data_IF_109274789888
#
_entry.id   IF_109274789888
#
_cell.length_a   1.000
_cell.length_b   1.000
_cell.length_c   1.000
_cell.angle_alpha   90.00
_cell.angle_beta   90.00
_cell.angle_gamma   90.00
#
_symmetry.space_group_name_H-M   'P 1'
#
loop_
_entity.id
_entity.type
_entity.pdbx_description
1 polymer ?
#
# COMPACT_ATOMS: atom_id res chain seq x y z
N UNK A 1 8.86 15.41 13.97
CA UNK A 1 8.32 15.15 12.78
C UNK A 1 7.93 13.21 13.00
N UNK A 2 6.87 12.40 13.30
CA UNK A 2 6.69 11.25 13.81
C UNK A 2 6.74 10.80 12.56
N UNK A 3 8.56 10.18 12.36
CA UNK A 3 8.93 9.62 11.48
C UNK A 3 8.03 8.29 10.91
N UNK A 4 7.05 7.66 11.67
CA UNK A 4 6.06 6.82 11.46
C UNK A 4 4.69 7.32 10.98
N UNK A 5 4.26 8.22 11.34
CA UNK A 5 3.15 8.86 10.41
C UNK A 5 3.63 9.14 8.84
N UNK A 6 4.54 9.57 8.89
CA UNK A 6 5.14 10.20 7.60
C UNK A 6 5.46 8.42 6.40
N UNK A 7 6.23 7.27 7.49
CA UNK A 7 5.95 6.08 6.50
C UNK A 7 4.64 5.44 6.08
N UNK A 8 3.32 5.77 6.99
CA UNK A 8 2.56 5.13 6.77
C UNK A 8 1.46 5.99 5.82
N UNK A 9 1.36 7.06 5.92
CA UNK A 9 1.27 8.07 4.68
C UNK A 9 2.04 7.47 2.84
N UNK A 10 3.23 7.36 2.78
CA UNK A 10 3.55 6.98 1.83
C UNK A 10 3.10 5.95 1.41
N UNK A 11 3.28 4.50 2.40
CA UNK A 11 2.71 3.28 2.17
C UNK A 11 0.95 3.92 1.71
N UNK A 12 0.00 4.23 2.18
CA UNK A 12 -0.80 4.45 2.14
C UNK A 12 -1.18 5.30 0.61
N UNK A 13 -0.50 6.01 -0.12
CA UNK A 13 -0.31 6.72 -1.31
C UNK A 13 -0.01 6.14 -2.42
N UNK A 14 0.99 5.00 -1.92
CA UNK A 14 1.47 3.68 -2.59
C UNK A 14 0.53 3.29 -3.17
N UNK A 15 -0.55 2.67 -2.56
CA UNK A 15 -1.14 1.27 -2.30
C UNK A 15 -3.24 2.26 -3.08
N UNK A 16 -3.01 2.64 -3.03
CA UNK A 16 -4.10 3.89 -3.57
C UNK A 16 -3.57 4.64 -5.08
N UNK A 17 -2.62 4.83 -5.77
CA UNK A 17 -1.86 4.48 -6.53
C UNK A 17 -1.99 3.35 -7.33
N UNK A 18 -2.20 2.30 -6.74
CA UNK A 18 -2.22 0.95 -7.63
C UNK A 18 -3.43 0.38 -7.99
N UNK A 19 -4.65 1.40 -7.19
CA UNK A 19 -6.30 1.13 -7.45
C UNK A 19 -6.50 0.09 -6.19
N UNK A 20 -5.68 0.43 -4.65
CA UNK A 20 -6.23 -0.50 -3.57
C UNK A 20 -7.21 0.64 -3.06
N UNK A 21 -8.43 -0.11 -2.40
CA UNK A 21 -9.30 0.71 -1.75
C UNK A 21 -9.00 0.16 -0.04
N UNK A 22 -8.37 1.81 0.10
CA UNK A 22 -7.29 1.57 1.43
C UNK A 22 -8.28 2.51 2.36
N UNK A 23 -9.20 1.79 3.37
CA UNK A 23 -9.78 2.93 4.30
C UNK A 23 -9.10 2.67 5.86
N UNK A 24 -8.78 3.73 6.54
CA UNK A 24 -8.17 3.62 7.97
C UNK A 24 -8.19 2.58 8.72
N UNK A 25 -9.20 2.45 8.88
CA UNK A 25 -9.98 1.01 9.25
C UNK A 25 -10.00 -0.25 8.64
N UNK A 26 -9.10 -0.60 7.71
CA UNK A 26 -9.21 -1.97 6.67
C UNK A 26 -7.91 -2.63 7.44
N UNK A 27 -8.25 -4.13 7.64
CA UNK A 27 -6.57 -5.11 8.27
C UNK A 27 -5.88 -4.99 6.59
N UNK A 28 -4.68 -5.47 7.31
CA UNK A 28 -3.45 -5.30 6.29
C UNK A 28 -3.96 -6.32 5.03
N UNK A 29 -4.31 -7.97 5.74
CA UNK A 29 -4.74 -8.88 4.97
C UNK A 29 -6.08 -8.23 3.82
N UNK A 30 -6.96 -7.79 4.29
CA UNK A 30 -8.13 -7.14 3.32
C UNK A 30 -7.32 -6.01 2.08
N UNK A 31 -6.30 -5.13 2.49
CA UNK A 31 -5.54 -4.66 1.71
C UNK A 31 -5.08 -5.74 0.92
N UNK A 32 -3.92 -6.75 1.17
CA UNK A 32 -3.41 -7.67 0.44
C UNK A 32 -3.91 -8.39 -0.73
N UNK A 33 -5.66 -8.39 -0.24
CA UNK A 33 -6.39 -9.21 -0.51
C UNK A 33 -7.33 -7.92 -1.82
N UNK A 34 -7.24 -6.93 -1.78
CA UNK A 34 -7.07 -5.69 -2.66
C UNK A 34 -6.26 -5.46 -3.93
N UNK A 35 -5.26 -6.30 -3.47
CA UNK A 35 -4.09 -5.54 -4.51
C UNK A 35 -4.74 -6.24 -5.88
N UNK A 36 -4.49 -5.55 -6.70
CA UNK A 36 -4.38 -5.74 -8.33
C UNK A 36 -3.52 -7.09 -8.21
N UNK A 37 -3.72 -8.56 -8.97
CA UNK A 37 -3.60 -9.88 -9.26
C UNK A 37 -1.93 -9.69 -10.39
N UNK A 38 -1.77 -8.70 -11.13
CA UNK A 38 -1.39 -8.62 -11.93
C UNK A 38 -0.29 -6.97 -11.71
N UNK A 39 0.07 -6.70 -10.82
CA UNK A 39 1.34 -5.86 -10.50
C UNK A 39 2.92 -6.83 -10.53
N UNK A 40 3.17 -7.10 -11.55
CA UNK A 40 5.20 -7.25 -11.98
C UNK A 40 5.47 -6.36 -10.96
N UNK A 41 5.93 -6.93 -9.88
CA UNK A 41 6.92 -6.01 -9.53
C UNK A 41 7.89 -5.15 -9.98
N UNK A 42 7.61 -3.94 -9.96
CA UNK A 42 8.70 -3.03 -10.55
C UNK A 42 9.89 -3.23 -10.21
N UNK A 43 9.95 -3.51 -8.86
CA UNK A 43 11.07 -3.19 -8.11
C UNK A 43 11.43 -4.65 -7.75
N UNK A 44 12.49 -4.75 -8.63
CA UNK A 44 13.72 -6.24 -8.56
C UNK A 44 14.67 -4.98 -7.07
N UNK A 45 14.73 -5.82 -6.10
CA UNK A 45 15.65 -5.48 -5.17
C UNK A 45 16.86 -5.64 -5.75
N UNK A 46 17.71 -4.99 -6.56
CA UNK A 46 19.03 -4.65 -6.96
C UNK A 46 19.68 -4.55 -5.35
#
# INVERSE_FOLDING_TARGET
MDDNKDKLQNVVKLLSSLGVNIKKTKSRLEVMHSLPANIKPTNELK
#
